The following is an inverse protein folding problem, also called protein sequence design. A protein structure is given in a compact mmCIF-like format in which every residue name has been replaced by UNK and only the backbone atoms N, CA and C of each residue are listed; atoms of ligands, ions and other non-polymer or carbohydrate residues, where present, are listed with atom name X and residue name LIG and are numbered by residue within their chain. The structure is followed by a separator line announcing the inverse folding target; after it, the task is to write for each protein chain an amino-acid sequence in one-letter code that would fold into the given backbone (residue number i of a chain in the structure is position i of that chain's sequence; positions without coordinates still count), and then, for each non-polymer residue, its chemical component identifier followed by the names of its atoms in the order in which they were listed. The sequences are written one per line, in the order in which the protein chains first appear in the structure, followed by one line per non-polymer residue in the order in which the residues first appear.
data_IF_217604620546
#
_entry.id   IF_217604620546
#
_cell.length_a   1.000
_cell.length_b   1.000
_cell.length_c   1.000
_cell.angle_alpha   90.00
_cell.angle_beta   90.00
_cell.angle_gamma   90.00
#
_symmetry.space_group_name_H-M   'P 1'
#
loop_
_entity.id
_entity.type
_entity.pdbx_description
1 polymer ?
#
# COMPACT_ATOMS: atom_id res chain seq x y z
N UNK A 1 -16.78 -27.42 45.08
CA UNK A 1 -17.48 -26.07 44.55
C UNK A 1 -15.93 -25.60 44.69
N UNK A 2 -15.31 -25.83 43.39
CA UNK A 2 -14.17 -24.97 43.54
C UNK A 2 -14.45 -23.77 41.82
N UNK A 3 -14.31 -22.53 42.35
CA UNK A 3 -14.84 -21.58 41.39
C UNK A 3 -13.53 -21.18 40.90
N UNK A 4 -13.22 -21.52 39.24
CA UNK A 4 -12.52 -21.37 38.20
C UNK A 4 -12.11 -19.88 38.33
N UNK A 5 -10.82 -19.27 38.99
CA UNK A 5 -10.57 -17.76 38.22
C UNK A 5 -10.59 -17.80 37.20
N UNK A 6 -11.56 -16.52 36.74
CA UNK A 6 -11.70 -15.71 35.45
C UNK A 6 -10.36 -15.68 35.23
N UNK A 7 -9.56 -15.83 33.98
CA UNK A 7 -8.81 -15.50 33.26
C UNK A 7 -8.87 -14.02 32.50
N UNK A 8 -8.37 -13.37 33.61
CA UNK A 8 -8.36 -12.02 32.96
C UNK A 8 -6.82 -11.98 32.17
N UNK A 9 -7.16 -12.89 31.24
CA UNK A 9 -5.58 -12.68 30.72
C UNK A 9 -5.95 -11.12 29.43
N UNK A 10 -5.87 -9.88 29.97
CA UNK A 10 -5.49 -8.69 29.10
C UNK A 10 -5.18 -8.88 27.90
N UNK A 11 -6.74 -8.39 27.00
CA UNK A 11 -6.03 -8.17 26.17
C UNK A 11 -5.33 -7.05 25.61
N UNK A 12 -4.35 -6.93 25.79
CA UNK A 12 -3.38 -6.30 25.20
C UNK A 12 -3.38 -6.79 24.40
N UNK A 13 -3.64 -5.72 23.18
CA UNK A 13 -3.79 -6.24 22.26
C UNK A 13 -2.39 -5.26 21.75
N UNK A 14 -2.19 -6.60 20.97
CA UNK A 14 -0.57 -6.23 20.53
C UNK A 14 -0.67 -4.82 19.48
N UNK A 15 0.47 -4.35 19.73
CA UNK A 15 1.20 -3.48 19.01
C UNK A 15 1.10 -3.06 17.83
N UNK A 16 0.37 -2.56 17.18
CA UNK A 16 0.03 -2.59 15.51
C UNK A 16 1.15 -2.16 15.10
N UNK A 17 1.77 -2.92 13.96
CA UNK A 17 3.44 -2.66 13.67
C UNK A 17 3.08 -2.00 12.62
N UNK A 18 4.12 -0.59 12.67
CA UNK A 18 4.08 0.54 12.12
C UNK A 18 4.86 0.61 11.07
N UNK A 19 5.68 -0.15 11.14
CA UNK A 19 6.92 -0.38 10.33
C UNK A 19 6.58 -0.65 8.53
N UNK A 20 5.53 -1.71 8.30
CA UNK A 20 4.97 -1.55 7.10
C UNK A 20 4.82 -0.66 6.43
N UNK A 21 3.15 0.04 6.93
CA UNK A 21 2.60 0.84 6.64
C UNK A 21 4.04 2.36 6.17
N UNK A 22 4.38 2.71 7.37
CA UNK A 22 5.50 3.66 7.09
C UNK A 22 6.84 3.45 5.95
N UNK A 23 7.39 1.96 5.72
CA UNK A 23 8.05 1.97 4.11
C UNK A 23 7.54 2.21 3.39
N UNK A 24 5.82 1.88 3.12
CA UNK A 24 5.36 1.92 2.09
C UNK A 24 5.01 3.30 1.36
N UNK A 25 4.54 4.00 2.77
CA UNK A 25 4.18 5.43 2.75
C UNK A 25 5.79 6.45 2.46
N UNK A 26 6.66 6.09 2.65
CA UNK A 26 8.37 6.47 2.14
C UNK A 26 8.41 6.46 0.76
N UNK A 27 8.60 4.65 0.34
CA UNK A 27 8.62 4.66 -1.09
C UNK A 27 7.38 5.09 -1.99
N UNK A 28 5.90 4.88 -1.70
CA UNK A 28 5.25 5.36 -2.43
C UNK A 28 4.84 7.05 -2.66
N UNK A 29 5.30 7.83 -1.16
CA UNK A 29 5.50 9.14 -0.83
C UNK A 29 6.55 9.62 -1.67
N UNK A 30 7.81 8.85 -2.05
CA UNK A 30 8.74 9.91 -2.46
C UNK A 30 8.69 9.72 -4.38
N UNK A 31 8.60 8.68 -4.54
CA UNK A 31 8.31 8.76 -5.71
C UNK A 31 6.91 9.16 -6.83
N UNK A 32 5.73 9.31 -5.91
CA UNK A 32 4.46 9.99 -6.08
C UNK A 32 4.41 11.53 -5.96
N UNK A 33 5.01 12.34 -5.12
CA UNK A 33 5.33 13.61 -5.11
C UNK A 33 6.73 14.13 -5.30
N UNK A 34 7.70 13.67 -5.11
CA UNK A 34 9.22 14.02 -4.95
C UNK A 34 10.25 13.86 -6.19
N UNK A 35 10.10 12.61 -6.69
CA UNK A 35 10.99 11.97 -7.88
C UNK A 35 10.76 12.76 -9.23
N UNK A 36 9.68 13.70 -9.32
CA UNK A 36 9.36 14.47 -10.41
C UNK A 36 9.33 13.75 -11.26
N UNK A 37 8.28 12.77 -11.36
CA UNK A 37 7.81 11.45 -12.55
C UNK A 37 6.83 12.71 -13.83
N UNK A 38 7.56 12.70 -14.76
CA UNK A 38 6.75 13.01 -16.02
C UNK A 38 5.63 12.72 -16.32
N UNK A 39 4.71 13.30 -16.49
CA UNK A 39 2.94 12.46 -17.00
C UNK A 39 3.22 13.09 -18.81
N UNK A 40 4.12 13.56 -19.13
CA UNK A 40 3.94 13.57 -20.58
C UNK A 40 5.14 13.38 -21.28
N UNK A 41 4.53 12.98 -22.58
CA UNK A 41 5.73 12.48 -23.48
C UNK A 41 6.62 13.52 -24.24
N UNK A 42 7.83 13.06 -24.95
CA UNK A 42 8.86 14.02 -25.28
C UNK A 42 8.16 14.98 -26.35
N UNK A 43 6.87 14.89 -27.07
CA UNK A 43 5.79 15.75 -27.61
C UNK A 43 5.54 16.61 -26.75
N UNK A 44 5.78 16.66 -25.47
CA UNK A 44 4.76 17.48 -24.93
C UNK A 44 3.09 16.78 -24.26
N UNK A 45 2.84 15.71 -24.96
CA UNK A 45 1.46 14.92 -24.97
C UNK A 45 1.55 14.55 -23.38
N UNK A 46 0.38 14.87 -22.92
CA UNK A 46 -0.06 14.38 -21.63
C UNK A 46 -0.50 12.91 -21.90
N UNK A 47 0.28 11.42 -21.41
CA UNK A 47 0.32 9.94 -21.49
C UNK A 47 -0.70 9.40 -20.24
N UNK A 48 -1.51 8.98 -20.51
CA UNK A 48 -2.92 8.29 -20.01
C UNK A 48 -1.69 7.63 -18.75
N UNK A 49 -1.29 6.68 -19.05
CA UNK A 49 -0.74 5.45 -18.21
C UNK A 49 0.18 6.59 -17.20
N UNK A 50 1.28 7.34 -17.36
CA UNK A 50 2.06 8.25 -16.54
C UNK A 50 1.25 9.01 -15.33
N UNK A 51 0.05 9.37 -16.10
CA UNK A 51 -0.58 10.05 -15.21
C UNK A 51 -1.43 9.11 -14.30
N UNK A 52 -2.16 8.00 -14.58
CA UNK A 52 -2.34 6.92 -13.65
C UNK A 52 -1.51 6.68 -13.00
N UNK A 53 -0.46 6.08 -13.10
CA UNK A 53 0.66 5.84 -12.44
C UNK A 53 1.37 6.81 -11.35
N UNK A 54 1.20 7.85 -11.65
CA UNK A 54 1.59 8.92 -10.26
C UNK A 54 0.42 9.29 -9.26
N UNK A 55 -0.46 9.30 -9.86
CA UNK A 55 -1.90 9.15 -8.94
C UNK A 55 -2.22 8.22 -8.59
N UNK A 56 -1.62 6.82 -8.53
CA UNK A 56 -1.56 5.65 -8.15
C UNK A 56 -0.51 5.52 -6.67
N UNK A 57 0.79 5.88 -7.25
CA UNK A 57 1.37 6.06 -5.66
C UNK A 57 1.37 7.11 -4.78
N UNK A 58 0.53 8.30 -5.33
CA UNK A 58 0.17 8.91 -4.71
C UNK A 58 -1.01 9.32 -3.68
N UNK A 59 -2.06 8.32 -4.11
CA UNK A 59 -3.16 7.51 -3.57
C UNK A 59 -2.81 7.06 -1.81
N UNK A 60 -1.57 5.96 -2.44
CA UNK A 60 -1.19 4.79 -2.07
C UNK A 60 -0.19 5.00 -1.06
N UNK A 61 0.36 6.51 -1.28
CA UNK A 61 1.16 7.19 0.11
C UNK A 61 0.42 7.77 0.86
N UNK A 62 -0.82 8.31 0.46
CA UNK A 62 -1.46 9.17 1.61
C UNK A 62 -2.15 7.92 2.31
N UNK A 63 -2.86 6.95 1.62
CA UNK A 63 -3.39 5.72 3.05
C UNK A 63 -2.28 5.03 3.62
N UNK A 64 -1.56 4.97 3.49
CA UNK A 64 0.01 4.30 3.98
C UNK A 64 0.12 5.41 5.18
N UNK A 65 0.21 6.56 4.35
CA UNK A 65 0.26 7.97 5.33
C UNK A 65 -0.73 8.00 6.60
N UNK A 66 -1.94 7.52 6.17
CA UNK A 66 -2.75 7.38 7.14
C UNK A 66 -3.15 6.31 8.30
N UNK A 67 -2.56 4.93 7.74
CA UNK A 67 -2.59 4.43 8.35
C UNK A 67 -1.38 4.08 9.38
N UNK A 68 0.19 5.04 8.90
CA UNK A 68 1.15 4.78 10.19
C UNK A 68 0.58 6.23 11.05
N UNK A 69 -0.57 6.81 10.64
CA UNK A 69 -0.79 7.91 11.65
C UNK A 69 -1.53 7.09 12.54
N UNK A 70 -2.48 6.24 12.34
CA UNK A 70 -3.35 5.51 13.17
C UNK A 70 -2.85 4.74 14.00
N UNK A 71 -1.97 4.23 13.49
CA UNK A 71 -1.11 3.27 14.55
C UNK A 71 -0.58 3.94 15.38
N UNK A 72 -0.17 4.77 15.76
CA UNK A 72 -0.23 6.04 17.17
C UNK A 72 -1.08 6.49 18.00
N UNK A 73 -2.34 6.01 17.49
CA UNK A 73 -4.09 5.62 18.20
C UNK A 73 -4.06 4.22 18.69
N UNK A 74 -4.57 4.17 20.08
CA UNK A 74 -4.86 2.93 20.59
C UNK A 74 -5.94 2.69 20.16
N UNK A 75 -6.31 2.46 18.65
CA UNK A 75 -7.50 1.67 18.09
C UNK A 75 -7.21 -0.02 17.66
N UNK A 76 -8.16 -0.54 17.72
CA UNK A 76 -8.42 -2.13 17.85
C UNK A 76 -8.24 -2.37 16.36
N UNK A 77 -9.08 -1.42 14.98
CA UNK A 77 -8.84 -1.27 14.22
C UNK A 77 -7.55 -1.37 13.05
N UNK A 78 -6.73 -0.35 13.73
CA UNK A 78 -5.48 -0.23 13.02
C UNK A 78 -5.11 -1.22 11.33
N UNK A 79 -5.10 -2.44 11.83
CA UNK A 79 -4.07 -3.78 11.05
C UNK A 79 -5.57 -3.82 10.29
N UNK A 80 -6.89 -3.64 10.30
CA UNK A 80 -7.55 -4.04 8.96
C UNK A 80 -7.18 -2.81 8.26
N UNK A 81 -7.35 -1.71 8.43
CA UNK A 81 -7.05 -0.46 7.67
C UNK A 81 -5.79 -0.43 7.29
N UNK A 82 -4.33 -0.87 7.94
CA UNK A 82 -3.32 -0.85 6.65
C UNK A 82 -3.53 -2.16 6.01
N UNK A 83 -4.16 -3.37 6.09
CA UNK A 83 -4.17 -3.90 4.96
C UNK A 83 -5.45 -4.05 4.15
N UNK A 84 -6.21 -3.12 4.45
CA UNK A 84 -7.33 -2.78 2.88
C UNK A 84 -6.53 -1.56 2.09
N UNK A 85 -5.67 -0.23 2.77
CA UNK A 85 -4.72 0.43 2.17
C UNK A 85 -3.97 -0.32 0.75
N UNK A 86 -3.06 -1.57 1.78
CA UNK A 86 -2.14 -2.01 0.94
C UNK A 86 -3.20 -2.80 0.32
N UNK A 87 -4.03 -3.21 -0.39
CA UNK A 87 -4.56 -4.17 -1.16
C UNK A 87 -5.31 -2.89 -2.44
N UNK A 88 -5.60 -1.97 -1.65
CA UNK A 88 -6.54 -0.81 -2.79
C UNK A 88 -4.93 -0.69 -3.38
N UNK A 89 -3.86 -0.27 -2.80
CA UNK A 89 -2.72 0.00 -3.38
C UNK A 89 -1.91 -0.83 -4.55
N UNK A 90 -2.34 -2.14 -4.18
CA UNK A 90 -1.63 -3.35 -4.87
C UNK A 90 -2.77 -3.51 -5.98
N UNK A 91 -4.18 -3.41 -5.87
CA UNK A 91 -4.72 -3.76 -7.14
C UNK A 91 -4.54 -1.92 -8.07
N UNK A 92 -4.36 -1.08 -7.57
CA UNK A 92 -3.91 -0.06 -8.30
C UNK A 92 -2.80 -0.29 -9.10
N UNK A 93 -1.69 -1.03 -8.44
CA UNK A 93 -0.44 -1.39 -9.08
C UNK A 93 -0.20 -2.40 -10.32
N UNK A 94 -1.46 -3.35 -9.92
CA UNK A 94 -1.82 -4.56 -10.81
C UNK A 94 -2.55 -4.11 -12.29
N UNK A 95 -3.17 -2.49 -11.99
CA UNK A 95 -3.79 -2.29 -12.85
C UNK A 95 -2.98 -1.34 -14.12
N UNK A 96 -2.25 -0.70 -13.41
CA UNK A 96 -0.77 0.06 -13.73
C UNK A 96 -0.02 -0.98 -14.79
N UNK A 97 0.37 -2.38 -14.34
CA UNK A 97 1.20 -3.29 -14.47
C UNK A 97 0.66 -4.10 -16.19
N UNK A 98 -0.86 -3.97 -15.90
CA UNK A 98 -1.50 -4.83 -17.26
C UNK A 98 -1.52 -3.80 -17.99
N UNK A 99 -2.04 -2.31 -17.75
CA UNK A 99 -1.74 -1.76 -18.73
C UNK A 99 -0.57 -1.41 -19.29
N UNK A 100 1.03 -1.58 -18.99
CA UNK A 100 2.29 -1.41 -19.41
C UNK A 100 2.25 -2.55 -20.41
N UNK A 101 1.96 -3.58 -19.90
CA UNK A 101 2.27 -4.94 -20.23
C UNK A 101 1.16 -5.20 -22.28
N UNK A 102 0.05 -4.07 -21.93
CA UNK A 102 -0.75 -3.84 -23.03
C UNK A 102 -0.39 -2.66 -24.01
N UNK A 103 0.64 -2.03 -23.57
CA UNK A 103 0.56 -0.21 -24.21
C UNK A 103 1.72 -1.21 -25.19
N UNK A 104 1.62 -1.00 -26.81
CA UNK A 104 3.29 -1.49 -26.92
C UNK A 104 3.94 0.11 -27.78
N UNK A 105 3.06 1.28 -27.07
CA UNK A 105 3.61 3.07 -27.84
C UNK A 105 4.12 3.31 -26.08
N UNK A 106 3.88 3.30 -25.04
CA UNK A 106 4.49 3.64 -24.23
C UNK A 106 4.75 2.68 -22.88
N UNK A 107 6.15 3.12 -22.17
CA UNK A 107 6.26 1.99 -21.24
C UNK A 107 6.34 2.94 -20.19
N UNK A 108 5.83 2.48 -19.31
CA UNK A 108 6.23 3.40 -17.67
C UNK A 108 7.72 3.45 -17.05
N UNK A 109 7.74 4.59 -16.40
CA UNK A 109 9.48 5.05 -15.81
C UNK A 109 10.08 4.02 -15.03
N UNK A 110 8.97 3.11 -14.83
CA UNK A 110 9.26 1.92 -13.70
C UNK A 110 9.72 0.47 -14.33
N UNK A 111 10.66 0.06 -14.13
CA UNK A 111 10.90 -1.18 -15.00
C UNK A 111 9.68 -2.43 -14.72
N UNK A 112 9.46 -2.76 -15.63
CA UNK A 112 7.65 -3.82 -15.63
C UNK A 112 8.41 -4.86 -14.31
N UNK A 113 9.95 -5.21 -14.46
CA UNK A 113 9.45 -6.34 -13.62
C UNK A 113 9.83 -5.73 -11.76
N UNK A 114 10.20 -4.46 -11.94
CA UNK A 114 10.31 -3.76 -10.25
C UNK A 114 8.78 -3.50 -9.61
N UNK A 115 8.19 -3.20 -10.81
CA UNK A 115 6.20 -2.76 -10.63
C UNK A 115 5.77 -4.10 -10.17
N UNK A 116 6.44 -5.64 -10.53
CA UNK A 116 5.73 -6.80 -10.49
C UNK A 116 6.38 -7.55 -8.70
N UNK A 117 7.11 -6.95 -8.74
CA UNK A 117 8.10 -7.01 -7.29
C UNK A 117 7.48 -6.29 -6.03
N UNK A 118 6.84 -4.71 -6.75
CA UNK A 118 5.98 -4.04 -5.48
C UNK A 118 4.69 -4.80 -5.70
N UNK A 119 3.88 -5.03 -6.57
CA UNK A 119 2.93 -5.52 -6.30
C UNK A 119 2.86 -6.51 -5.72
N UNK A 120 3.59 -7.94 -6.10
CA UNK A 120 3.68 -9.33 -4.78
C UNK A 120 4.05 -8.51 -3.38
N UNK A 121 5.08 -7.79 -3.43
CA UNK A 121 5.32 -7.54 -1.66
C UNK A 121 4.01 -6.66 -1.24
N UNK A 122 2.84 -5.89 -1.88
CA UNK A 122 1.95 -4.94 -0.78
C UNK A 122 1.41 -6.26 -1.17
N UNK A 123 1.16 -7.17 -1.80
CA UNK A 123 -0.29 -8.06 -2.31
C UNK A 123 0.21 -8.72 -0.74
N UNK A 124 1.36 -9.82 -0.70
CA UNK A 124 1.21 -10.36 0.34
C UNK A 124 1.53 -10.12 1.63
N UNK A 125 1.86 -8.70 1.81
CA UNK A 125 1.77 -7.93 3.55
C UNK A 125 0.09 -7.40 3.13
N UNK A 126 -0.31 -7.14 2.77
CA UNK A 126 -1.72 -6.54 2.80
C UNK A 126 -2.42 -7.79 3.19
N UNK A 127 -2.33 -8.82 1.88
CA UNK A 127 -3.30 -10.04 2.49
C UNK A 127 -3.04 -10.90 3.82
N UNK A 128 -1.40 -11.01 4.27
CA UNK A 128 -0.93 -11.43 5.10
C UNK A 128 -1.95 -10.39 6.87
N UNK A 129 -1.91 -9.22 6.61
CA UNK A 129 -2.39 -8.22 7.58
C UNK A 129 -4.22 -8.77 7.56
N UNK A 130 -4.43 -8.68 6.73
CA UNK A 130 -6.29 -8.96 6.62
C UNK A 130 -6.29 -10.15 7.33
N UNK A 131 -5.62 -11.77 6.92
CA UNK A 131 -6.18 -12.56 6.91
C UNK A 131 -5.64 -12.74 9.01
N UNK A 132 -4.82 -11.97 9.08
CA UNK A 132 -4.52 -12.12 10.72
C UNK A 132 -5.30 -11.00 11.29
N UNK A 133 -5.68 -10.08 10.59
CA UNK A 133 -6.77 -9.27 11.62
C UNK A 133 -8.38 -10.84 11.48
N UNK A 134 -8.53 -10.96 10.69
CA UNK A 134 -9.53 -11.43 10.26
C UNK A 134 -9.69 -13.30 11.28
N UNK A 135 -8.95 -13.55 11.47
CA UNK A 135 -9.30 -15.25 12.55
C UNK A 135 -8.87 -14.55 14.29
#
# INVERSE_FOLDING_TARGET
MHARPADESSSRGTPVDPVGPLISCVLFGYYGFFAGLLTTDNSGATVPLFVAFVWTLRVAAILFAACACMSFIPVRRGELWAGLAGVIATAGLLGILIWDALDNVYQVACPTWLLAILVIWNGFTSVRALRDTLR
#
